data_IF_269575429689
#
_entry.id   IF_269575429689
#
_cell.length_a   1.000
_cell.length_b   1.000
_cell.length_c   1.000
_cell.angle_alpha   90.00
_cell.angle_beta   90.00
_cell.angle_gamma   90.00
#
_symmetry.space_group_name_H-M   'P 1'
#
loop_
_entity.id
_entity.type
_entity.pdbx_description
1 polymer ?
#
# COMPACT_ATOMS: atom_id res chain seq x y z
N UNK A 1 8.24 -17.34 -32.94
CA UNK A 1 7.40 -17.92 -31.34
C UNK A 1 9.00 -18.35 -30.38
N UNK A 2 9.84 -19.04 -30.83
CA UNK A 2 11.40 -18.89 -29.15
C UNK A 2 11.52 -17.54 -29.08
N UNK A 3 11.80 -16.44 -29.98
CA UNK A 3 12.21 -14.99 -29.11
C UNK A 3 10.90 -14.31 -28.69
N UNK A 4 9.55 -14.49 -29.26
CA UNK A 4 8.47 -14.20 -28.04
C UNK A 4 8.82 -14.47 -26.74
N UNK A 5 9.05 -15.68 -26.42
CA UNK A 5 8.75 -16.61 -24.65
C UNK A 5 9.86 -16.17 -24.63
N UNK A 6 10.92 -15.91 -24.76
CA UNK A 6 12.37 -15.30 -24.12
C UNK A 6 12.39 -13.99 -24.18
N UNK A 7 11.57 -12.90 -24.85
CA UNK A 7 11.03 -11.66 -24.24
C UNK A 7 10.74 -11.48 -23.07
N UNK A 8 9.23 -12.67 -22.91
CA UNK A 8 8.50 -12.86 -21.37
C UNK A 8 9.50 -13.12 -20.77
N UNK A 9 10.78 -13.89 -20.59
CA UNK A 9 11.52 -14.07 -19.70
C UNK A 9 11.85 -13.06 -19.15
N UNK A 10 12.49 -12.40 -20.38
CA UNK A 10 13.46 -11.20 -19.97
C UNK A 10 12.46 -10.06 -18.85
N UNK A 11 11.48 -9.92 -19.40
CA UNK A 11 10.59 -8.79 -18.90
C UNK A 11 10.15 -9.58 -17.23
N UNK A 12 9.76 -10.73 -17.18
CA UNK A 12 9.53 -11.37 -15.64
C UNK A 12 11.32 -11.24 -14.97
N UNK A 13 12.00 -11.39 -15.61
CA UNK A 13 13.01 -11.48 -14.44
C UNK A 13 13.22 -9.96 -14.05
N UNK A 14 13.56 -9.08 -15.10
CA UNK A 14 13.50 -7.61 -14.42
C UNK A 14 12.26 -7.31 -13.76
N UNK A 15 11.07 -7.56 -14.17
CA UNK A 15 10.18 -7.56 -12.73
C UNK A 15 10.49 -8.05 -11.31
N UNK A 16 10.86 -8.99 -11.56
CA UNK A 16 11.31 -9.93 -10.34
C UNK A 16 12.46 -8.53 -9.48
N UNK A 17 13.33 -8.67 -10.10
CA UNK A 17 14.27 -7.57 -9.81
C UNK A 17 13.74 -5.65 -9.32
N UNK A 18 13.14 -5.63 -10.14
CA UNK A 18 12.30 -4.36 -9.53
C UNK A 18 11.37 -4.28 -8.20
N UNK A 19 10.81 -5.49 -8.26
CA UNK A 19 9.66 -6.29 -7.01
C UNK A 19 10.73 -6.10 -5.96
N UNK A 20 12.31 -6.83 -6.01
CA UNK A 20 12.83 -6.80 -4.87
C UNK A 20 13.55 -5.64 -4.38
N UNK A 21 13.76 -4.66 -4.82
CA UNK A 21 14.15 -3.35 -5.10
C UNK A 21 12.96 -2.43 -4.05
N UNK A 22 12.03 -2.33 -4.96
CA UNK A 22 10.60 -1.91 -4.29
C UNK A 22 10.43 -2.44 -3.31
N UNK A 23 10.80 -3.82 -2.92
CA UNK A 23 10.16 -4.41 -1.39
C UNK A 23 11.12 -4.11 -0.19
N UNK A 24 12.35 -4.04 -0.51
CA UNK A 24 13.35 -3.43 0.52
C UNK A 24 13.14 -2.14 0.68
N UNK A 25 12.67 -1.35 -0.23
CA UNK A 25 12.20 0.54 0.18
C UNK A 25 11.05 0.10 0.58
N UNK A 26 10.24 -0.57 0.44
CA UNK A 26 8.89 -0.64 1.31
C UNK A 26 9.06 -1.06 3.00
N UNK A 27 10.09 -2.21 3.06
CA UNK A 27 10.44 -2.32 4.34
C UNK A 27 11.00 -1.38 5.29
N UNK A 28 11.94 -0.67 4.61
CA UNK A 28 12.42 0.16 4.87
C UNK A 28 11.97 1.77 5.12
N UNK A 29 10.97 1.81 4.72
CA UNK A 29 10.09 2.69 4.69
C UNK A 29 9.13 2.94 5.50
N UNK A 30 8.57 1.68 5.60
CA UNK A 30 7.14 1.41 6.90
C UNK A 30 8.51 1.72 7.89
N UNK A 31 9.44 0.70 8.11
CA UNK A 31 10.39 0.93 9.68
C UNK A 31 10.35 2.25 9.88
N UNK A 32 11.06 3.02 9.43
CA UNK A 32 11.33 4.28 9.37
C UNK A 32 9.99 5.08 9.96
N UNK A 33 8.82 5.23 8.96
CA UNK A 33 7.33 5.42 9.08
C UNK A 33 6.93 5.47 10.41
N UNK A 34 7.18 4.27 10.64
CA UNK A 34 6.48 3.97 12.17
C UNK A 34 7.26 4.37 13.13
N UNK A 35 8.46 4.17 13.31
CA UNK A 35 9.64 5.15 14.21
C UNK A 35 9.12 6.63 14.29
N UNK A 36 8.86 7.11 12.91
CA UNK A 36 8.34 8.76 13.38
C UNK A 36 7.16 8.74 13.90
N UNK A 37 6.43 7.97 13.48
CA UNK A 37 5.11 8.15 14.12
C UNK A 37 4.96 8.26 15.81
N UNK A 38 5.67 6.86 16.14
CA UNK A 38 6.00 6.43 17.59
C UNK A 38 6.57 7.84 18.47
N UNK A 39 7.40 8.46 17.64
CA UNK A 39 7.87 9.57 18.77
C UNK A 39 7.44 11.04 18.38
N UNK A 40 5.87 10.74 17.61
CA UNK A 40 5.42 11.99 17.63
C UNK A 40 4.25 12.17 18.77
N UNK A 41 4.31 10.91 19.85
CA UNK A 41 3.15 11.00 20.54
C UNK A 41 1.90 11.54 21.05
N UNK A 42 1.61 12.31 20.47
CA UNK A 42 0.18 13.19 19.68
C UNK A 42 -1.06 12.27 18.62
N UNK A 43 -0.47 11.22 18.28
CA UNK A 43 -0.94 10.39 17.52
C UNK A 43 -1.07 8.58 18.13
N UNK A 44 -2.60 9.06 18.34
CA UNK A 44 -2.67 7.40 18.68
C UNK A 44 -3.07 5.96 17.73
N UNK A 45 -1.92 5.71 17.40
CA UNK A 45 -1.30 4.61 16.48
C UNK A 45 -2.68 3.42 16.86
N UNK A 46 -3.00 3.24 17.58
CA UNK A 46 -4.21 1.95 18.32
C UNK A 46 -5.12 2.84 17.18
N UNK A 47 -5.90 3.76 17.17
CA UNK A 47 -7.21 4.42 16.36
C UNK A 47 -6.73 3.98 15.17
N UNK A 48 -5.76 4.01 14.55
CA UNK A 48 -5.04 3.68 12.82
C UNK A 48 -4.66 2.17 12.83
N UNK A 49 -4.49 1.38 13.78
CA UNK A 49 -4.35 -0.11 14.00
C UNK A 49 -6.15 -0.72 13.59
N UNK A 50 -6.89 0.35 14.74
CA UNK A 50 -7.95 -0.67 14.75
C UNK A 50 -8.69 -0.66 13.35
N UNK A 51 -8.59 0.82 13.02
CA UNK A 51 -9.27 0.93 11.79
C UNK A 51 -8.96 0.26 10.45
N UNK A 52 -7.93 0.03 10.21
CA UNK A 52 -6.83 -1.07 9.10
C UNK A 52 -7.76 -2.45 9.53
N UNK A 53 -7.57 -3.16 10.93
CA UNK A 53 -7.91 -4.28 11.09
C UNK A 53 -9.37 -4.39 10.82
N UNK A 54 -10.37 -3.58 11.61
CA UNK A 54 -11.91 -3.96 11.21
C UNK A 54 -12.34 -3.56 9.50
N UNK A 55 -11.40 -2.96 9.28
CA UNK A 55 -11.81 -3.18 7.55
C UNK A 55 -11.16 -4.57 6.85
N UNK A 56 -10.19 -4.92 7.42
CA UNK A 56 -9.57 -6.33 6.86
C UNK A 56 -10.84 -7.52 7.20
N UNK A 57 -10.87 -7.14 8.95
CA UNK A 57 -11.76 -8.48 8.89
C UNK A 57 -13.28 -8.37 8.45
N UNK A 58 -13.29 -7.23 8.23
CA UNK A 58 -14.64 -7.08 7.54
C UNK A 58 -14.71 -7.47 6.11
N UNK A 59 -13.94 -7.30 5.54
CA UNK A 59 -13.63 -7.94 3.87
C UNK A 59 -13.24 -9.49 4.20
N UNK A 60 -12.55 -10.12 4.84
CA UNK A 60 -12.38 -11.37 4.52
C UNK A 60 -13.38 -12.51 5.45
N UNK A 61 -14.10 -11.65 6.34
CA UNK A 61 -15.22 -12.63 7.15
C UNK A 61 -16.72 -12.42 6.27
N UNK A 62 -17.28 -10.94 6.11
CA UNK A 62 -18.24 -10.91 6.04
C UNK A 62 -18.07 -10.64 4.00
N UNK A 63 -17.19 -9.51 3.71
CA UNK A 63 -17.25 -9.69 2.29
C UNK A 63 -16.92 -10.72 1.42
N UNK A 64 -15.86 -11.47 1.65
CA UNK A 64 -15.80 -12.06 0.48
C UNK A 64 -15.96 -13.69 1.05
N UNK A 65 -16.57 -14.00 1.95
CA UNK A 65 -17.27 -15.33 2.62
C UNK A 65 -18.76 -15.06 1.91
N UNK A 66 -19.22 -14.05 1.70
CA UNK A 66 -20.83 -13.93 1.37
C UNK A 66 -21.36 -14.17 0.15
N UNK A 67 -22.03 -14.45 -0.75
CA UNK A 67 -22.44 -14.93 -2.28
C UNK A 67 -22.98 -13.58 -2.05
N UNK A 68 -23.99 -12.82 -1.36
CA UNK A 68 -24.62 -11.57 -1.91
C UNK A 68 -23.06 -10.55 -1.89
N UNK A 69 -22.55 -10.28 -1.56
CA UNK A 69 -20.98 -9.83 -1.92
C UNK A 69 -20.38 -9.61 -2.76
N UNK A 70 -20.25 -11.27 -3.29
CA UNK A 70 -19.64 -11.77 -4.28
C UNK A 70 -20.45 -11.00 -5.61
N UNK A 71 -22.35 -11.36 -5.88
CA UNK A 71 -22.53 -10.53 -6.62
C UNK A 71 -22.77 -8.45 -6.52
N UNK A 72 -22.98 -8.26 -5.48
CA UNK A 72 -22.54 -7.08 -5.52
C UNK A 72 -20.81 -6.62 -5.90
N UNK A 73 -19.67 -6.95 -5.89
CA UNK A 73 -18.43 -6.90 -6.27
C UNK A 73 -18.49 -7.24 -7.64
N UNK A 74 -18.97 -8.54 -8.28
CA UNK A 74 -19.40 -8.84 -9.89
C UNK A 74 -19.87 -7.61 -10.88
N UNK A 75 -21.39 -6.90 -9.90
CA UNK A 75 -21.48 -6.37 -10.33
C UNK A 75 -20.95 -4.65 -10.79
N UNK A 76 -20.72 -4.05 -10.06
CA UNK A 76 -19.71 -2.99 -9.60
C UNK A 76 -18.05 -3.66 -10.63
N UNK A 77 -17.77 -4.40 -10.21
CA UNK A 77 -16.45 -4.76 -10.79
C UNK A 77 -16.05 -5.16 -12.61
N UNK A 78 -17.66 -5.51 -12.89
CA UNK A 78 -17.77 -6.04 -14.37
C UNK A 78 -17.25 -4.63 -15.55
N UNK A 79 -17.95 -3.89 -14.67
CA UNK A 79 -18.29 -2.06 -15.53
C UNK A 79 -16.79 -1.83 -15.57
N UNK A 80 -16.17 -1.40 -16.13
CA UNK A 80 -14.82 -0.63 -16.31
C UNK A 80 -14.60 0.96 -15.93
N UNK A 81 -16.20 1.34 -16.13
CA UNK A 81 -15.97 2.45 -15.43
C UNK A 81 -16.48 2.86 -13.87
N UNK A 82 -17.65 2.21 -13.45
CA UNK A 82 -17.66 1.61 -12.54
C UNK A 82 -16.49 1.55 -11.36
N UNK A 83 -15.50 0.74 -11.95
CA UNK A 83 -14.02 0.09 -11.85
C UNK A 83 -13.11 1.13 -11.08
N UNK A 84 -13.38 1.97 -11.95
CA UNK A 84 -12.63 3.46 -11.79
C UNK A 84 -12.83 4.33 -10.44
N UNK A 85 -14.56 4.91 -10.85
CA UNK A 85 -15.43 5.49 -9.92
C UNK A 85 -15.04 5.05 -8.38
N UNK A 86 -15.25 4.50 -8.14
CA UNK A 86 -15.07 3.91 -6.76
C UNK A 86 -14.27 4.08 -6.31
N UNK A 87 -12.79 3.56 -6.43
CA UNK A 87 -11.37 4.60 -6.21
C UNK A 87 -11.14 5.24 -6.19
N UNK A 88 -11.52 5.76 -7.72
CA UNK A 88 -11.56 7.28 -7.30
C UNK A 88 -12.50 8.43 -6.62
N UNK A 89 -13.24 8.05 -6.19
CA UNK A 89 -14.45 8.88 -5.70
C UNK A 89 -13.98 8.74 -3.64
N UNK A 90 -13.05 7.22 -3.32
CA UNK A 90 -12.43 7.29 -2.60
C UNK A 90 -11.43 8.00 -2.42
N UNK A 91 -10.25 8.14 -3.32
CA UNK A 91 -9.29 9.14 -3.08
C UNK A 91 -9.82 10.85 -3.33
N UNK A 92 -11.00 11.14 -4.11
CA UNK A 92 -11.63 12.25 -3.77
C UNK A 92 -12.25 12.17 -2.51
N UNK A 93 -13.29 11.44 -2.16
CA UNK A 93 -13.15 12.13 -0.59
C UNK A 93 -12.45 12.00 0.47
N UNK A 94 -11.25 11.27 0.22
CA UNK A 94 -10.24 11.31 1.14
C UNK A 94 -9.58 12.49 1.03
N UNK A 95 -8.91 12.64 -0.13
CA UNK A 95 -8.40 13.98 -0.61
C UNK A 95 -9.56 15.68 -0.11
N UNK A 96 -10.62 15.00 -0.19
CA UNK A 96 -11.99 16.33 0.12
C UNK A 96 -12.04 16.69 1.67
N UNK A 97 -11.69 15.47 2.79
CA UNK A 97 -11.67 15.41 3.87
C UNK A 97 -10.64 16.02 4.40
N UNK A 98 -9.62 16.36 3.90
CA UNK A 98 -8.11 16.15 4.28
C UNK A 98 -7.84 17.66 3.67
N UNK A 99 -8.46 18.10 2.59
CA UNK A 99 -8.02 19.59 2.19
C UNK A 99 -8.93 20.70 2.62
N UNK A 100 -10.08 20.26 2.91
CA UNK A 100 -11.58 20.85 3.18
C UNK A 100 -10.88 21.35 4.78
N UNK A 101 -11.14 20.68 6.02
CA UNK A 101 -10.43 21.19 7.32
C UNK A 101 -9.10 22.40 6.77
N UNK A 102 -8.34 21.89 6.41
CA UNK A 102 -6.83 23.13 6.35
C UNK A 102 -7.12 23.97 5.65
N UNK A 103 -7.84 24.19 4.63
CA UNK A 103 -8.04 25.12 3.58
C UNK A 103 -8.81 26.30 4.85
N UNK A 104 -9.78 25.91 5.25
CA UNK A 104 -10.56 26.56 6.12
C UNK A 104 -10.36 26.60 7.56
N UNK A 105 -9.60 26.36 7.79
CA UNK A 105 -8.78 26.33 9.37
C UNK A 105 -9.64 26.07 10.47
N UNK A 106 -10.45 24.76 9.99
CA UNK A 106 -11.35 24.56 10.69
C UNK A 106 -10.82 23.43 12.11
N UNK A 107 -11.22 23.69 13.54
CA UNK A 107 -10.47 22.49 14.10
C UNK A 107 -11.11 20.76 13.61
N UNK A 108 -10.70 20.13 13.45
CA UNK A 108 -10.76 18.49 13.42
C UNK A 108 -10.19 17.87 14.43
N UNK A 109 -10.76 16.73 14.60
CA UNK A 109 -11.11 15.04 15.11
C UNK A 109 -9.78 14.66 14.52
N UNK A 110 -8.02 14.32 15.57
CA UNK A 110 -7.39 13.56 15.01
C UNK A 110 -7.58 12.44 14.85
N UNK A 111 -8.44 11.68 16.12
CA UNK A 111 -8.52 10.38 16.25
C UNK A 111 -9.61 9.67 14.97
N UNK A 112 -10.71 10.88 14.16
CA UNK A 112 -11.34 10.51 13.71
C UNK A 112 -11.08 10.67 12.01
N UNK A 113 -9.85 11.78 11.95
CA UNK A 113 -9.49 11.68 10.82
C UNK A 113 -8.62 10.23 10.51
N UNK A 114 -7.72 9.87 11.63
CA UNK A 114 -6.67 8.37 11.33
C UNK A 114 -7.49 6.91 11.40
N UNK A 115 -8.90 6.93 11.66
CA UNK A 115 -9.67 6.22 11.65
C UNK A 115 -10.18 6.10 9.95
N UNK A 116 -10.92 7.25 9.69
CA UNK A 116 -11.27 7.69 8.23
C UNK A 116 -9.86 7.13 7.19
N UNK A 117 -9.20 7.78 7.17
CA UNK A 117 -7.86 7.11 6.70
C UNK A 117 -7.29 6.12 6.19
N UNK A 118 -7.40 5.28 7.52
CA UNK A 118 -6.72 3.68 7.34
C UNK A 118 -7.87 3.20 6.82
N UNK A 119 -9.41 3.54 7.19
CA UNK A 119 -10.30 2.67 6.35
C UNK A 119 -10.25 2.59 5.25
N UNK A 120 -9.94 4.04 4.04
CA UNK A 120 -9.75 4.63 2.78
C UNK A 120 -8.62 3.26 2.30
N UNK A 121 -7.70 3.05 2.91
CA UNK A 121 -6.00 2.89 3.25
C UNK A 121 -6.85 1.63 2.65
N UNK A 122 -6.78 0.50 3.85
CA UNK A 122 -7.55 -0.44 3.23
C UNK A 122 -8.47 -0.92 2.49
N UNK A 123 -9.20 -0.56 2.51
CA UNK A 123 -10.53 -0.75 0.81
C UNK A 123 -9.65 -0.61 -0.21
N UNK A 124 -8.97 0.31 -0.34
CA UNK A 124 -7.89 0.30 -1.77
C UNK A 124 -7.27 -0.56 -1.33
N UNK A 125 -6.09 -1.02 -0.74
CA UNK A 125 -5.47 -2.48 -0.92
C UNK A 125 -6.39 -3.47 -1.06
N UNK A 126 -7.42 -4.12 -0.62
CA UNK A 126 -8.54 -4.82 -0.74
C UNK A 126 -8.91 -5.02 -2.06
N UNK A 127 -9.12 -3.85 -2.65
CA UNK A 127 -9.80 -3.61 -4.24
C UNK A 127 -8.82 -4.55 -5.02
N UNK A 128 -7.55 -3.80 -5.10
CA UNK A 128 -7.08 -3.75 -5.92
C UNK A 128 -6.28 -5.50 -5.97
N UNK A 129 -5.70 -6.14 -4.61
CA UNK A 129 -5.48 -7.16 -4.42
C UNK A 129 -6.47 -8.22 -4.81
N UNK A 130 -7.71 -8.05 -5.18
CA UNK A 130 -8.60 -8.99 -5.58
C UNK A 130 -8.88 -8.91 -7.49
N UNK A 131 -8.19 -7.44 -7.58
CA UNK A 131 -8.19 -7.85 -9.20
C UNK A 131 -6.92 -8.33 -9.91
N UNK A 132 -6.02 -8.53 -9.21
CA UNK A 132 -4.92 -8.64 -9.51
C UNK A 132 -4.24 -10.35 -9.60
N UNK A 133 -5.28 -10.87 -8.52
CA UNK A 133 -5.24 -12.32 -8.22
C UNK A 133 -5.37 -12.89 -9.61
N UNK A 134 -4.27 -13.78 -10.07
CA UNK A 134 -4.42 -14.91 -11.20
C UNK A 134 -3.69 -16.46 -10.76
N UNK A 135 -3.67 -17.13 -11.69
CA UNK A 135 -3.42 -18.59 -11.19
C UNK A 135 -2.23 -18.89 -11.75
N UNK A 136 -1.26 -18.14 -12.31
CA UNK A 136 -0.38 -18.68 -12.91
C UNK A 136 1.15 -17.98 -12.19
N UNK A 137 2.42 -18.30 -12.10
CA UNK A 137 3.40 -17.85 -11.77
C UNK A 137 4.06 -16.32 -12.02
N UNK A 138 3.29 -15.88 -13.60
CA UNK A 138 3.96 -14.52 -13.68
C UNK A 138 2.68 -13.96 -13.40
N UNK A 139 1.65 -13.90 -13.25
CA UNK A 139 0.25 -13.21 -12.49
C UNK A 139 0.40 -12.81 -10.84
N UNK A 140 1.53 -14.42 -9.92
CA UNK A 140 2.08 -13.94 -8.64
C UNK A 140 2.78 -13.11 -8.71
N UNK A 141 3.43 -12.76 -9.44
CA UNK A 141 4.80 -11.58 -9.28
C UNK A 141 4.65 -10.90 -9.95
N UNK A 142 3.26 -10.14 -11.06
CA UNK A 142 2.65 -8.96 -11.10
C UNK A 142 2.05 -8.70 -9.96
N UNK A 143 1.25 -9.78 -9.56
CA UNK A 143 0.58 -9.37 -8.42
C UNK A 143 1.47 -8.80 -7.00
N UNK A 144 3.08 -9.44 -6.78
CA UNK A 144 3.77 -8.77 -5.73
C UNK A 144 3.72 -7.54 -6.19
N UNK A 145 4.78 -7.64 -7.61
CA UNK A 145 5.13 -6.02 -7.57
C UNK A 145 4.50 -4.87 -7.70
N UNK A 146 2.76 -5.33 -8.38
CA UNK A 146 1.80 -4.37 -8.34
C UNK A 146 1.35 -3.92 -6.55
N UNK A 147 1.33 -5.02 -5.65
CA UNK A 147 0.72 -4.59 -4.65
C UNK A 147 2.07 -4.03 -3.59
N UNK A 148 3.20 -3.97 -4.06
CA UNK A 148 4.52 -3.83 -3.22
C UNK A 148 4.34 -1.91 -3.90
N UNK A 149 3.89 -1.69 -4.94
CA UNK A 149 4.23 -0.30 -5.37
C UNK A 149 3.22 0.39 -4.60
N UNK A 150 1.80 -0.53 -4.52
CA UNK A 150 0.51 0.35 -3.70
C UNK A 150 0.88 0.74 -2.42
N UNK A 151 1.68 -0.28 -1.85
CA UNK A 151 1.93 0.01 -0.50
C UNK A 151 2.87 1.08 -0.25
N UNK A 152 4.01 0.70 -1.12
CA UNK A 152 4.43 2.52 -1.22
C UNK A 152 4.17 3.65 -1.53
N UNK A 153 2.84 3.49 -2.53
CA UNK A 153 2.42 4.83 -3.29
C UNK A 153 0.82 5.08 -1.43
N UNK A 154 0.50 4.05 -0.65
CA UNK A 154 -0.22 4.12 -0.02
C UNK A 154 0.52 4.76 1.37
N UNK A 155 1.82 4.75 1.45
CA UNK A 155 2.75 5.12 2.73
C UNK A 155 3.11 6.14 2.73
N UNK A 156 3.08 6.73 1.07
CA UNK A 156 3.48 8.06 0.53
C UNK A 156 2.16 9.54 1.16
N UNK A 157 1.53 8.55 0.37
CA UNK A 157 -0.40 9.21 0.79
C UNK A 157 -0.86 9.66 2.09
N UNK A 158 -0.26 8.48 2.91
CA UNK A 158 -0.55 8.43 4.00
C UNK A 158 0.29 9.76 4.61
N UNK A 159 1.74 9.60 4.66
CA UNK A 159 2.60 10.43 5.37
C UNK A 159 1.99 11.84 5.08
N UNK A 160 1.73 12.21 3.35
CA UNK A 160 1.38 13.35 3.37
C UNK A 160 0.29 13.88 3.96
N UNK A 161 -0.85 12.55 4.20
CA UNK A 161 -1.90 12.71 5.24
C UNK A 161 -1.36 13.26 6.88
N UNK A 162 -0.59 12.52 7.02
CA UNK A 162 -0.11 12.82 8.97
C UNK A 162 0.77 14.06 9.04
N UNK A 163 1.79 14.63 7.56
CA UNK A 163 1.98 16.00 7.73
C UNK A 163 1.26 16.77 7.91
N UNK A 164 0.16 16.76 6.95
CA UNK A 164 -1.08 17.96 7.13
C UNK A 164 -1.49 18.16 8.43
N UNK A 165 -1.18 16.95 9.36
CA UNK A 165 -2.64 16.62 10.66
C UNK A 165 -1.06 17.08 12.04
N UNK A 166 0.19 16.47 11.52
CA UNK A 166 1.39 15.74 12.75
C UNK A 166 2.30 16.12 12.25
N UNK A 167 2.91 17.34 11.96
CA UNK A 167 3.71 18.11 11.30
C UNK A 167 5.05 16.93 10.42
N UNK A 168 4.88 15.39 10.21
CA UNK A 168 5.47 14.25 9.88
C UNK A 168 6.93 14.82 8.85
N UNK A 169 8.29 14.97 8.95
CA UNK A 169 8.95 15.32 8.09
C UNK A 169 8.97 14.26 7.20
N UNK A 170 8.16 13.66 6.37
CA UNK A 170 8.42 12.51 5.20
C UNK A 170 9.83 12.61 4.45
N UNK A 171 10.00 13.73 3.52
CA UNK A 171 11.81 14.00 2.97
C UNK A 171 12.67 13.45 3.80
N UNK A 172 12.81 13.79 5.19
CA UNK A 172 13.77 12.89 5.95
C UNK A 172 13.80 11.21 6.09
N UNK A 173 12.23 11.13 6.16
CA UNK A 173 11.98 9.71 6.40
C UNK A 173 12.17 8.81 4.75
N UNK A 174 11.96 9.70 3.44
CA UNK A 174 12.26 8.91 2.13
C UNK A 174 13.60 9.12 2.15
N UNK A 175 14.45 9.80 3.08
CA UNK A 175 15.76 9.65 2.23
C UNK A 175 16.15 8.82 3.02
N UNK A 176 16.28 8.64 4.48
CA UNK A 176 16.89 7.33 5.40
C UNK A 176 16.41 6.60 5.01
N UNK A 177 15.50 6.19 4.51
CA UNK A 177 14.89 4.75 3.93
C UNK A 177 15.13 4.30 2.44
N UNK A 178 15.52 5.37 1.82
CA UNK A 178 16.10 4.93 0.42
C UNK A 178 17.75 4.29 0.83
N UNK A 179 18.67 5.14 1.34
CA UNK A 179 19.77 5.04 2.03
C UNK A 179 20.05 3.19 2.43
N UNK A 180 18.91 3.09 3.50
CA UNK A 180 18.73 1.87 4.13
C UNK A 180 18.22 0.43 2.91
N UNK A 181 17.48 0.81 2.60
CA UNK A 181 17.16 -0.21 1.47
C UNK A 181 18.25 -0.60 0.91
N UNK A 182 19.49 0.22 0.26
CA UNK A 182 20.57 0.01 -0.19
C UNK A 182 21.70 -1.13 0.09
N UNK A 183 21.23 -0.78 1.60
CA UNK A 183 22.04 -1.54 2.54
C UNK A 183 21.38 -3.28 3.07
N UNK A 184 19.77 -2.91 3.16
CA UNK A 184 18.97 -4.34 2.73
C UNK A 184 19.31 -5.24 2.07
N UNK A 185 19.15 -4.36 0.44
CA UNK A 185 19.59 -5.34 -0.92
C UNK A 185 20.65 -5.50 -1.01
N UNK A 186 21.61 -4.90 -0.71
CA UNK A 186 23.18 -5.97 -0.61
C UNK A 186 23.13 -7.20 0.67
N UNK A 187 22.51 -6.97 1.94
CA UNK A 187 22.82 -8.36 2.69
C UNK A 187 21.42 -9.35 1.58
N UNK A 188 20.39 -8.92 1.27
CA UNK A 188 19.47 -10.02 0.13
C UNK A 188 20.30 -10.50 -0.62
N UNK A 189 21.36 -9.71 -1.64
CA UNK A 189 22.09 -10.14 -2.73
C UNK A 189 22.65 -11.18 -2.11
N UNK A 190 23.72 -11.01 -0.71
CA UNK A 190 25.02 -11.49 -0.59
C UNK A 190 24.41 -13.07 0.24
N UNK A 191 23.30 -13.03 0.41
CA UNK A 191 22.57 -14.12 0.97
C UNK A 191 22.08 -15.04 0.05
N UNK A 192 21.51 -14.56 -1.48
CA UNK A 192 20.86 -15.69 -2.48
C UNK A 192 22.17 -16.21 -2.91
N UNK A 193 23.46 -15.21 -2.88
CA UNK A 193 24.39 -15.47 -4.05
C UNK A 193 25.65 -16.03 -3.66
N UNK A 194 25.85 -15.74 -2.52
CA UNK A 194 27.45 -16.39 -1.35
C UNK A 194 26.51 -16.80 -0.76
N UNK A 195 25.99 -17.99 -0.54
CA UNK A 195 25.03 -18.85 0.05
C UNK A 195 26.11 -19.38 0.82
N UNK A 196 25.25 -19.60 2.34
CA UNK A 196 26.24 -19.66 3.74
C UNK A 196 27.75 -21.03 3.01
N UNK A 197 28.66 -20.72 3.16
CA UNK A 197 29.49 -21.64 3.20
C UNK A 197 29.42 -22.02 4.62
N UNK A 198 28.33 -23.13 5.03
CA UNK A 198 28.47 -23.60 6.62
C UNK A 198 28.72 -25.48 6.08
#
# INVERSE_FOLDING_TARGET
MLRGLRNNYILLAGKLIFFVLSFCFLIKFTMNFLQEIEELKELKIEVFLASVLSTLIFYIFIADLNSLYEKIQGFFLKSPFLLLLIPVSLIILGIGYFIIPKVLNISFNKDIFLFVGGVFLMMHLIFIAHRTRGSTFVDFINYLFTFTLLCIISLFLLGFYLRVGSRIQIEKIIWSSAQESFSLMKDVFTQIFAGKSE
#
